data_IF_731810893803
#
_entry.id   IF_731810893803
#
_cell.length_a   1.000
_cell.length_b   1.000
_cell.length_c   1.000
_cell.angle_alpha   90.00
_cell.angle_beta   90.00
_cell.angle_gamma   90.00
#
_symmetry.space_group_name_H-M   'P 1'
#
loop_
_entity.id
_entity.type
_entity.pdbx_description
1 polymer ?
#
# COMPACT_ATOMS: atom_id res chain seq x y z
N UNK A 1 1.96 -13.36 22.95
CA UNK A 1 0.60 -13.35 21.32
C UNK A 1 1.18 -12.58 20.80
N UNK A 2 1.36 -12.63 19.80
CA UNK A 2 2.00 -12.32 18.02
C UNK A 2 1.62 -11.94 16.85
N UNK A 3 0.18 -11.98 16.88
CA UNK A 3 -0.83 -11.26 16.56
C UNK A 3 -1.09 -10.07 17.10
N UNK A 4 -0.64 -8.57 16.32
CA UNK A 4 -1.47 -7.39 16.25
C UNK A 4 -2.89 -8.01 15.92
N UNK A 5 -3.51 -6.38 16.06
CA UNK A 5 -5.40 -6.43 16.30
C UNK A 5 -5.49 -6.91 15.20
N UNK A 6 -6.78 -8.00 14.76
CA UNK A 6 -7.21 -8.41 13.55
C UNK A 6 -7.77 -7.06 13.57
N UNK A 7 -8.07 -6.95 11.70
CA UNK A 7 -9.02 -5.56 11.05
C UNK A 7 -10.30 -6.43 11.45
N UNK A 8 -11.18 -5.56 11.52
CA UNK A 8 -13.03 -5.58 11.87
C UNK A 8 -13.18 -4.68 10.42
N UNK A 9 -13.74 -5.10 9.35
CA UNK A 9 -14.35 -4.42 8.08
C UNK A 9 -16.10 -4.50 8.42
N UNK A 10 -17.05 -3.47 8.29
CA UNK A 10 -17.79 -3.28 7.97
C UNK A 10 -18.36 -2.58 6.54
N UNK A 11 -19.41 -3.37 5.70
CA UNK A 11 -19.43 -3.25 4.30
C UNK A 11 -21.21 -2.85 4.55
N UNK A 12 -21.13 -1.57 3.78
CA UNK A 12 -22.32 -1.26 3.77
C UNK A 12 -23.73 -1.13 2.09
N UNK A 13 -24.60 -1.23 1.89
CA UNK A 13 -25.39 -1.48 1.26
C UNK A 13 -26.95 -0.86 1.15
N UNK A 14 -27.71 -1.31 0.39
CA UNK A 14 -28.99 -0.78 0.43
C UNK A 14 -30.15 -1.99 -0.02
N UNK A 15 -31.04 -1.68 0.78
CA UNK A 15 -32.48 -2.57 1.00
C UNK A 15 -33.08 -2.50 -0.45
N UNK A 16 -34.46 -3.81 -0.61
CA UNK A 16 -35.34 -3.40 -1.83
C UNK A 16 -35.51 -1.95 -1.94
N UNK A 17 -35.64 -1.32 -0.74
CA UNK A 17 -36.58 -0.26 -0.52
C UNK A 17 -36.19 0.90 -0.82
N UNK A 18 -34.40 0.88 -0.85
CA UNK A 18 -33.43 1.85 -1.00
C UNK A 18 -32.92 2.68 0.52
N UNK A 19 -32.99 1.57 1.52
CA UNK A 19 -32.48 1.92 3.09
C UNK A 19 -31.32 1.62 2.95
N UNK A 20 -29.92 2.36 3.64
CA UNK A 20 -28.95 2.06 3.81
C UNK A 20 -28.86 0.68 5.01
N UNK A 21 -28.28 -0.34 5.14
CA UNK A 21 -27.96 -1.44 5.48
C UNK A 21 -26.65 -1.85 6.16
N UNK A 22 -26.36 -2.61 6.94
CA UNK A 22 -24.68 -3.12 6.69
C UNK A 22 -25.17 -4.83 6.46
N UNK A 23 -23.88 -4.93 5.51
CA UNK A 23 -23.99 -5.70 4.72
C UNK A 23 -23.11 -7.21 5.20
N UNK A 24 -21.89 -6.89 5.46
CA UNK A 24 -21.24 -7.58 6.26
C UNK A 24 -20.77 -6.82 7.52
N UNK A 25 -20.24 -7.38 8.88
CA UNK A 25 -19.45 -6.83 9.69
C UNK A 25 -18.54 -8.06 10.30
N UNK A 26 -17.83 -8.26 9.76
CA UNK A 26 -16.60 -9.31 9.99
C UNK A 26 -14.96 -9.08 9.92
N UNK A 27 -14.29 -9.81 10.50
CA UNK A 27 -13.06 -9.96 10.26
C UNK A 27 -12.79 -9.55 9.13
N UNK A 28 -11.83 -8.79 8.50
CA UNK A 28 -11.17 -8.67 7.19
C UNK A 28 -10.35 -10.00 6.35
N UNK A 29 -10.97 -11.14 5.36
CA UNK A 29 -10.17 -12.08 5.64
C UNK A 29 -8.78 -12.14 5.20
N UNK A 30 -8.72 -11.13 3.99
CA UNK A 30 -7.53 -11.39 3.58
C UNK A 30 -6.51 -10.47 4.42
N UNK A 31 -5.82 -11.69 5.41
CA UNK A 31 -4.39 -11.00 6.46
C UNK A 31 -3.50 -11.70 6.22
N UNK A 32 -2.45 -11.55 5.79
CA UNK A 32 -0.81 -11.78 5.91
C UNK A 32 -0.30 -11.56 7.09
N UNK A 33 0.28 -12.79 7.82
CA UNK A 33 1.39 -12.50 9.01
C UNK A 33 2.62 -13.38 8.59
N UNK A 34 3.68 -12.72 8.62
CA UNK A 34 5.26 -13.58 8.52
C UNK A 34 5.19 -14.47 9.38
N UNK A 35 5.73 -15.56 8.74
CA UNK A 35 6.21 -16.67 10.31
C UNK A 35 7.10 -16.83 10.50
N UNK A 36 8.47 -16.14 9.55
CA UNK A 36 9.78 -15.47 9.55
C UNK A 36 10.36 -14.59 10.39
N UNK A 37 9.27 -13.70 10.04
CA UNK A 37 9.32 -11.99 10.65
C UNK A 37 8.42 -11.46 11.61
N UNK A 38 8.66 -11.72 13.27
CA UNK A 38 7.58 -11.21 14.10
C UNK A 38 6.95 -9.67 13.57
N UNK A 39 5.41 -9.60 13.61
CA UNK A 39 5.37 -8.30 13.57
C UNK A 39 5.10 -7.78 12.52
N UNK A 40 6.14 -8.67 11.25
CA UNK A 40 5.10 -8.25 9.60
C UNK A 40 4.02 -8.92 9.30
N UNK A 41 2.98 -8.13 8.79
CA UNK A 41 1.98 -8.56 8.37
C UNK A 41 1.45 -7.12 7.25
N UNK A 42 0.00 -7.41 6.68
CA UNK A 42 -0.98 -6.72 6.11
C UNK A 42 -2.14 -6.91 6.05
N UNK A 43 -3.17 -6.29 6.11
CA UNK A 43 -4.46 -6.93 5.55
C UNK A 43 -5.04 -6.16 4.76
N UNK A 44 -6.28 -6.93 3.42
CA UNK A 44 -6.31 -5.80 2.67
C UNK A 44 -8.34 -6.27 3.06
N UNK A 45 -8.96 -5.19 3.71
CA UNK A 45 -10.19 -5.10 3.86
C UNK A 45 -11.13 -5.28 2.39
N UNK A 46 -10.90 -4.51 1.21
CA UNK A 46 -10.98 -3.82 0.22
C UNK A 46 -10.55 -3.70 -0.88
N UNK A 47 -10.97 -3.86 -1.74
CA UNK A 47 -10.39 -3.48 -2.96
C UNK A 47 -11.16 -3.60 -4.10
N UNK A 48 -10.89 -2.40 -4.94
CA UNK A 48 -11.86 -2.20 -6.74
C UNK A 48 -10.76 -2.58 -8.22
N UNK A 49 -11.20 -3.20 -8.97
CA UNK A 49 -10.46 -3.22 -9.70
C UNK A 49 -10.83 -1.82 -10.69
N UNK A 50 -10.43 -2.04 -12.06
CA UNK A 50 -10.75 -0.51 -12.75
C UNK A 50 -11.65 -0.34 -13.49
N UNK A 51 -13.13 -1.30 -13.46
CA UNK A 51 -14.29 -1.01 -13.76
C UNK A 51 -14.84 0.02 -13.18
N UNK A 52 -16.13 0.40 -13.30
CA UNK A 52 -16.56 1.35 -12.76
C UNK A 52 -17.22 0.55 -11.01
N UNK A 53 -16.75 1.59 -10.02
CA UNK A 53 -17.39 0.69 -8.62
C UNK A 53 -19.06 0.38 -9.01
N UNK A 54 -19.43 -0.93 -8.47
CA UNK A 54 -20.61 -1.32 -8.12
C UNK A 54 -20.77 -1.14 -6.83
N UNK A 55 -22.31 -0.39 -7.00
CA UNK A 55 -22.77 0.37 -5.86
C UNK A 55 -24.38 -0.28 -5.58
N UNK A 56 -24.56 -1.47 -6.45
CA UNK A 56 -25.85 -2.14 -6.78
C UNK A 56 -26.22 -3.51 -6.09
N UNK A 57 -24.41 -4.29 -6.21
CA UNK A 57 -24.80 -6.06 -5.82
C UNK A 57 -24.32 -5.94 -4.22
N UNK A 58 -24.67 -6.66 -4.18
CA UNK A 58 -23.99 -7.20 -2.26
C UNK A 58 -22.67 -8.06 -2.56
N UNK A 59 -22.16 -7.52 -3.58
CA UNK A 59 -21.07 -8.38 -3.80
C UNK A 59 -19.37 -7.82 -2.49
N UNK A 60 -19.40 -8.84 -2.14
CA UNK A 60 -18.06 -8.74 -1.37
C UNK A 60 -16.50 -8.17 -2.50
N UNK A 61 -16.44 -7.20 -2.53
CA UNK A 61 -14.47 -7.32 -3.50
C UNK A 61 -13.93 -8.33 -2.60
N UNK A 62 -13.20 -8.21 -1.39
CA UNK A 62 -12.21 -9.04 -0.69
C UNK A 62 -12.75 -10.36 0.00
N UNK A 63 -14.00 -11.08 -0.71
CA UNK A 63 -14.38 -12.02 -0.47
C UNK A 63 -13.51 -13.29 0.00
N UNK A 64 -13.40 -14.50 1.45
CA UNK A 64 -12.70 -15.83 1.12
C UNK A 64 -13.53 -16.96 0.79
N UNK A 65 -13.32 -18.01 0.18
CA UNK A 65 -11.72 -17.58 -0.10
C UNK A 65 -11.41 -16.76 -1.61
N UNK A 66 -10.23 -16.44 -1.71
CA UNK A 66 -9.81 -15.41 -3.05
C UNK A 66 -8.61 -15.20 -2.24
N UNK A 67 -8.56 -14.29 -4.03
CA UNK A 67 -7.05 -14.01 -4.03
C UNK A 67 -6.96 -11.92 -4.32
N UNK A 68 -6.60 -11.20 -3.58
CA UNK A 68 -6.49 -9.99 -3.95
C UNK A 68 -5.12 -9.76 -4.33
N UNK A 69 -5.22 -8.40 -5.21
CA UNK A 69 -4.06 -8.38 -5.90
C UNK A 69 -3.19 -7.50 -5.06
N UNK A 70 -1.99 -7.79 -5.39
CA UNK A 70 -0.62 -6.91 -4.76
C UNK A 70 -0.69 -5.84 -4.79
N UNK A 71 -1.01 -5.43 -6.53
CA UNK A 71 -0.96 -3.56 -6.85
C UNK A 71 -2.33 -3.16 -8.05
N UNK A 72 -2.67 -2.10 -7.17
CA UNK A 72 -4.19 -1.50 -8.02
C UNK A 72 -3.80 -1.54 -9.14
N UNK A 73 -4.74 -2.18 -10.06
CA UNK A 73 -4.34 -2.07 -11.81
C UNK A 73 -5.06 -0.16 -12.03
N UNK A 74 -4.89 0.23 -12.91
CA UNK A 74 -5.02 1.03 -13.70
C UNK A 74 -6.45 1.81 -13.35
N UNK A 75 -6.68 2.46 -12.54
CA UNK A 75 -8.54 3.18 -12.24
C UNK A 75 -8.81 2.28 -10.92
N UNK A 76 -8.30 1.24 -10.83
CA UNK A 76 -8.38 0.15 -9.70
C UNK A 76 -8.29 0.79 -8.02
N UNK A 77 -8.67 0.39 -6.79
CA UNK A 77 -8.36 0.84 -5.65
C UNK A 77 -7.78 -0.04 -4.52
N UNK A 78 -6.77 -0.31 -3.72
CA UNK A 78 -6.84 -1.43 -3.05
C UNK A 78 -6.37 -0.52 -1.39
N UNK A 79 -7.02 -0.71 -0.30
CA UNK A 79 -6.55 -0.41 0.64
C UNK A 79 -6.66 -1.36 1.72
N UNK A 80 -4.93 -0.83 2.09
CA UNK A 80 -4.12 -2.04 3.19
C UNK A 80 -3.65 -1.20 3.83
N UNK A 81 -3.93 -2.32 5.39
CA UNK A 81 -3.44 -1.59 6.49
C UNK A 81 -2.28 -2.83 6.77
N UNK A 82 -0.56 -1.99 6.81
CA UNK A 82 0.46 -2.89 6.89
C UNK A 82 1.14 -2.60 8.58
N UNK A 83 1.86 -3.82 8.45
CA UNK A 83 2.46 -3.64 9.98
C UNK A 83 4.09 -3.70 9.99
N UNK A 84 4.60 -2.95 9.88
CA UNK A 84 6.18 -2.87 10.04
C UNK A 84 6.92 -3.53 11.03
N UNK A 85 7.60 -4.13 11.49
CA UNK A 85 8.58 -4.33 12.93
C UNK A 85 9.83 -3.35 12.62
N UNK A 86 10.35 -3.08 13.72
CA UNK A 86 11.60 -2.62 13.92
C UNK A 86 13.11 -3.30 12.71
N UNK A 87 13.31 -2.27 12.05
CA UNK A 87 14.33 -2.39 10.94
C UNK A 87 15.40 -3.34 11.43
N UNK A 88 15.64 -3.70 12.60
CA UNK A 88 16.24 -4.63 13.58
C UNK A 88 15.74 -5.96 13.81
N UNK A 89 14.28 -6.65 13.17
CA UNK A 89 13.61 -7.45 13.08
C UNK A 89 14.11 -8.17 11.86
N UNK A 90 14.50 -7.92 10.88
CA UNK A 90 15.03 -8.18 9.52
C UNK A 90 15.80 -9.18 9.84
N UNK A 91 15.79 -10.10 8.79
CA UNK A 91 17.43 -10.57 8.30
C UNK A 91 17.88 -9.98 7.72
N UNK A 92 19.72 -10.29 7.84
CA UNK A 92 20.61 -9.14 6.54
C UNK A 92 20.10 -9.79 5.44
N UNK A 93 19.77 -10.47 5.07
CA UNK A 93 19.43 -10.94 3.48
C UNK A 93 17.53 -10.49 2.85
N UNK A 94 16.99 -9.99 3.88
CA UNK A 94 15.56 -9.55 4.00
C UNK A 94 15.33 -9.55 2.49
N UNK A 95 16.14 -8.64 1.81
CA UNK A 95 15.74 -7.80 0.77
C UNK A 95 15.01 -8.72 -0.29
N UNK A 96 15.84 -10.32 -0.82
CA UNK A 96 15.30 -11.03 -1.33
C UNK A 96 14.14 -12.23 -0.58
N UNK A 97 13.87 -12.51 0.77
CA UNK A 97 12.75 -13.24 1.41
C UNK A 97 11.68 -13.06 1.78
N UNK A 98 11.68 -11.34 1.97
CA UNK A 98 10.57 -10.87 2.21
C UNK A 98 9.23 -10.45 0.65
N UNK A 99 10.13 -10.08 -0.32
CA UNK A 99 9.42 -9.81 -1.23
C UNK A 99 9.03 -11.38 -1.72
N UNK A 100 9.65 -12.31 -1.89
CA UNK A 100 9.20 -14.12 -1.70
C UNK A 100 8.00 -14.74 -1.04
N UNK A 101 8.07 -13.69 0.08
CA UNK A 101 6.98 -14.79 1.34
C UNK A 101 5.64 -13.61 0.94
N UNK A 102 5.99 -11.90 0.39
CA UNK A 102 4.71 -11.32 0.11
C UNK A 102 4.35 -11.60 -1.38
N UNK A 103 5.18 -12.95 -2.52
CA UNK A 103 4.66 -12.81 -3.56
C UNK A 103 3.90 -13.89 -3.80
N UNK A 104 4.55 -14.70 -2.59
CA UNK A 104 3.92 -16.62 -2.57
C UNK A 104 2.38 -16.59 -2.57
N UNK A 105 2.10 -15.02 -1.69
CA UNK A 105 0.60 -14.68 -1.36
C UNK A 105 -0.11 -13.99 -2.41
N UNK A 106 0.16 -13.90 -3.58
CA UNK A 106 -0.35 -13.28 -4.69
C UNK A 106 0.37 -11.89 -5.04
N UNK A 107 1.16 -11.86 -4.96
CA UNK A 107 1.93 -10.64 -5.55
C UNK A 107 2.80 -11.47 -6.61
N UNK A 108 1.89 -11.02 -8.03
CA UNK A 108 2.43 -10.98 -9.19
C UNK A 108 2.27 -9.58 -9.91
N UNK A 109 3.51 -9.20 -10.28
CA UNK A 109 4.04 -8.53 -10.86
C UNK A 109 2.85 -6.60 -11.53
N UNK A 110 3.91 -5.87 -10.54
CA UNK A 110 3.74 -4.71 -10.36
C UNK A 110 4.16 -3.03 -9.99
N UNK A 111 5.37 -4.01 -9.10
CA UNK A 111 6.09 -2.77 -8.20
C UNK A 111 7.40 -2.92 -8.82
N UNK A 112 8.62 -2.24 -9.48
CA UNK A 112 9.81 -1.98 -9.96
C UNK A 112 10.54 -2.27 -8.59
N UNK A 113 11.31 -3.27 -8.31
CA UNK A 113 12.35 -3.39 -7.00
C UNK A 113 13.42 -2.84 -7.36
N UNK A 114 13.68 -1.60 -6.45
CA UNK A 114 14.96 -0.22 -7.03
C UNK A 114 15.59 -1.17 -5.80
N UNK A 115 17.04 -1.76 -6.05
CA UNK A 115 18.03 -2.51 -4.91
C UNK A 115 18.58 -0.81 -4.85
N UNK A 116 18.69 -0.64 -3.52
CA UNK A 116 19.62 1.12 -2.56
C UNK A 116 20.18 0.84 -1.55
N UNK A 117 21.36 0.91 -1.36
CA UNK A 117 22.21 1.15 -0.31
C UNK A 117 21.75 1.63 1.03
N UNK A 118 20.57 2.19 0.76
CA UNK A 118 20.04 2.98 1.84
C UNK A 118 18.86 2.03 2.89
N UNK A 119 18.50 1.27 1.86
CA UNK A 119 17.43 0.58 3.06
C UNK A 119 17.00 -0.50 1.73
N UNK A 120 16.98 -2.07 2.76
CA UNK A 120 16.38 -3.29 1.83
C UNK A 120 15.07 -3.02 1.28
N UNK A 121 14.23 -2.22 1.59
CA UNK A 121 12.69 -1.72 0.81
C UNK A 121 12.06 -1.21 -0.25
N UNK A 122 13.42 -0.54 -0.93
CA UNK A 122 13.39 0.39 -1.63
C UNK A 122 12.56 -0.34 -2.96
N UNK A 123 11.12 0.61 -3.19
CA UNK A 123 10.53 -0.08 -4.21
C UNK A 123 9.97 1.25 -4.81
N UNK A 124 8.87 0.56 -6.56
CA UNK A 124 8.46 1.90 -6.88
C UNK A 124 7.15 1.10 -7.68
N UNK A 125 5.88 1.76 -6.76
CA UNK A 125 4.36 1.04 -7.56
C UNK A 125 3.99 1.80 -8.66
N UNK A 126 3.37 2.03 -9.61
CA UNK A 126 2.49 2.79 -10.36
C UNK A 126 1.03 3.02 -9.84
N UNK A 127 1.13 3.80 -8.87
CA UNK A 127 0.13 3.94 -8.37
C UNK A 127 0.08 5.77 -7.25
N UNK A 128 -0.83 6.36 -7.20
CA UNK A 128 -0.91 7.11 -6.23
C UNK A 128 -1.62 6.32 -4.72
N UNK A 129 -0.49 7.00 -3.85
CA UNK A 129 -0.88 6.18 -2.53
C UNK A 129 -0.95 6.94 -1.16
N UNK A 130 -2.40 7.39 -0.53
CA UNK A 130 -2.67 8.10 0.59
C UNK A 130 -1.80 6.84 1.51
N UNK A 131 -0.72 7.45 2.25
CA UNK A 131 -0.58 6.41 2.90
C UNK A 131 -0.34 7.08 4.76
N UNK A 132 -1.24 6.25 5.57
CA UNK A 132 -1.75 7.34 7.02
C UNK A 132 -1.06 6.36 7.83
N UNK A 133 -0.30 7.57 8.96
CA UNK A 133 0.27 6.26 10.21
C UNK A 133 -0.93 6.16 11.29
N UNK A 134 -1.13 5.16 11.65
CA UNK A 134 -2.16 4.92 12.41
C UNK A 134 -1.58 4.65 14.14
N UNK A 135 -0.62 3.97 13.83
CA UNK A 135 0.48 3.50 15.51
C UNK A 135 1.67 3.51 15.01
N UNK A 136 2.54 4.31 16.23
CA UNK A 136 3.89 4.09 16.09
C UNK A 136 4.86 5.29 15.26
N UNK A 137 6.03 5.68 14.67
CA UNK A 137 6.68 5.85 14.23
C UNK A 137 7.50 5.79 13.13
N UNK A 138 7.63 5.88 11.76
CA UNK A 138 7.96 5.75 10.68
C UNK A 138 8.63 6.73 10.10
N UNK A 139 10.00 6.20 9.49
CA UNK A 139 10.56 7.28 8.38
C UNK A 139 10.36 6.62 7.10
N UNK A 140 9.95 7.62 5.99
CA UNK A 140 9.59 8.17 5.12
C UNK A 140 11.04 8.12 4.18
N UNK A 141 12.02 7.27 3.62
CA UNK A 141 12.98 7.13 2.29
C UNK A 141 12.79 7.28 1.31
N UNK A 142 13.13 8.58 -0.11
CA UNK A 142 12.78 8.76 -1.32
C UNK A 142 14.34 8.90 -1.74
N UNK A 143 14.33 9.04 -3.05
CA UNK A 143 15.89 9.08 -3.92
C UNK A 143 16.99 9.83 -3.35
N UNK A 144 16.29 11.48 -3.26
CA UNK A 144 16.75 12.34 -2.21
C UNK A 144 15.75 12.92 -1.16
N UNK A 145 16.38 12.44 -0.07
CA UNK A 145 15.86 13.01 1.60
C UNK A 145 14.64 12.06 2.19
N UNK A 146 14.31 12.23 3.71
CA UNK A 146 13.42 11.27 4.05
C UNK A 146 13.02 12.54 4.98
N UNK A 147 12.11 11.36 5.51
CA UNK A 147 10.60 12.08 6.69
C UNK A 147 9.79 11.26 7.96
N UNK A 148 10.35 11.32 9.04
CA UNK A 148 10.03 11.03 10.02
C UNK A 148 8.25 11.11 10.49
N UNK A 149 7.34 10.39 10.42
CA UNK A 149 6.17 10.47 11.16
C UNK A 149 5.49 9.80 11.91
N UNK A 150 4.27 10.31 12.62
CA UNK A 150 4.05 9.79 13.80
C UNK A 150 2.63 9.54 13.20
N UNK A 151 1.62 9.10 14.80
CA UNK A 151 -0.18 8.81 14.48
C UNK A 151 -0.38 10.05 13.84
N UNK A 152 -1.48 10.04 12.51
CA UNK A 152 -2.29 10.82 12.41
C UNK A 152 -1.64 11.46 11.10
N UNK A 153 -0.42 11.45 10.77
CA UNK A 153 0.66 12.10 9.63
C UNK A 153 -0.03 11.49 8.12
N UNK A 154 -0.16 11.86 7.00
CA UNK A 154 -0.03 11.36 6.03
C UNK A 154 0.76 12.08 4.72
N UNK A 155 0.90 10.78 4.31
CA UNK A 155 2.17 10.99 3.05
C UNK A 155 1.15 10.90 1.83
N UNK A 156 1.31 11.81 0.71
CA UNK A 156 0.62 11.79 -0.70
C UNK A 156 1.60 10.99 -1.93
N UNK A 157 2.26 9.74 -1.93
CA UNK A 157 3.11 9.24 -2.61
C UNK A 157 2.64 9.03 -3.60
N UNK A 158 3.45 9.94 -4.75
CA UNK A 158 3.25 10.00 -5.90
C UNK A 158 4.11 9.03 -7.16
N UNK A 159 3.85 7.69 -6.95
CA UNK A 159 4.62 7.04 -7.83
C UNK A 159 6.09 7.12 -7.39
N UNK A 160 6.58 7.41 -6.82
CA UNK A 160 7.67 7.58 -6.55
C UNK A 160 8.37 6.57 -5.54
N UNK A 161 9.72 6.11 -6.13
CA UNK A 161 10.95 5.35 -5.37
C UNK A 161 11.27 5.77 -4.31
N UNK A 162 10.82 4.56 -3.70
CA UNK A 162 10.74 5.00 -1.65
C UNK A 162 10.94 3.52 -0.89
N UNK A 163 11.11 3.69 0.40
CA UNK A 163 11.23 2.64 1.56
C UNK A 163 10.75 3.37 2.71
N UNK A 164 10.39 2.57 3.62
CA UNK A 164 9.94 2.34 5.12
C UNK A 164 10.63 1.49 5.73
N UNK A 165 10.84 2.73 6.66
CA UNK A 165 12.15 2.69 7.97
C UNK A 165 11.71 2.67 8.74
N UNK A 166 11.48 1.46 9.36
CA UNK A 166 11.00 1.61 11.24
C UNK A 166 12.35 1.90 12.02
N UNK A 167 12.67 2.50 12.68
CA UNK A 167 14.31 2.48 13.10
C UNK A 167 13.55 2.26 14.82
N UNK A 168 12.66 2.82 15.21
CA UNK A 168 12.03 1.91 16.55
C UNK A 168 12.21 0.36 16.91
N UNK A 169 12.16 0.48 18.62
CA UNK A 169 11.76 -0.57 18.43
C UNK A 169 10.15 -1.13 19.12
N UNK A 170 9.68 -0.63 18.49
CA UNK A 170 8.05 -1.07 18.56
C UNK A 170 7.66 -1.12 16.94
N UNK A 171 6.57 -1.79 16.61
CA UNK A 171 6.03 -2.45 15.64
C UNK A 171 5.16 -0.72 15.56
N UNK A 172 5.21 -0.55 14.25
CA UNK A 172 4.62 0.65 13.47
C UNK A 172 3.23 0.17 12.49
N UNK A 173 2.04 0.53 12.55
CA UNK A 173 0.79 0.52 11.73
C UNK A 173 0.43 1.24 10.60
N UNK A 174 0.35 1.26 9.52
CA UNK A 174 -0.05 2.09 8.93
C UNK A 174 -0.99 1.51 7.60
N UNK A 175 -1.84 2.87 7.37
CA UNK A 175 -3.22 2.63 6.29
C UNK A 175 -2.84 3.07 5.36
N UNK A 176 -3.01 2.09 4.20
CA UNK A 176 -2.47 2.51 2.69
C UNK A 176 -3.95 2.55 2.00
N UNK A 177 -4.33 3.26 1.27
CA UNK A 177 -5.18 3.83 0.01
C UNK A 177 -4.55 3.84 -1.22
N UNK A 178 -3.70 3.18 -2.00
CA UNK A 178 -3.61 2.56 -3.54
C UNK A 178 -4.56 2.60 -4.50
N UNK A 179 -4.38 3.99 -5.12
CA UNK A 179 -4.79 3.93 -6.64
C UNK A 179 -4.09 4.05 -7.94
N UNK A 180 -4.04 2.93 -8.41
CA UNK A 180 -3.66 2.74 -9.62
C UNK A 180 -3.65 3.57 -10.94
N UNK A 181 -1.99 3.70 -11.24
CA UNK A 181 -2.36 4.33 -12.33
C UNK A 181 -1.76 4.01 -13.60
N UNK A 182 -2.11 4.27 -15.05
CA UNK A 182 -1.06 4.04 -15.69
C UNK A 182 0.15 4.15 -16.08
N UNK A 183 1.03 3.01 -15.86
CA UNK A 183 2.66 3.35 -15.91
C UNK A 183 3.49 4.60 -16.70
N UNK A 184 4.27 5.06 -15.97
CA UNK A 184 5.10 6.53 -16.46
C UNK A 184 6.44 6.19 -15.66
N UNK A 185 7.57 6.06 -16.51
CA UNK A 185 8.55 6.16 -15.67
C UNK A 185 9.34 7.72 -15.50
N UNK A 186 10.60 7.39 -14.26
CA UNK A 186 10.75 8.66 -13.78
C UNK A 186 11.63 9.21 -14.83
N UNK A 187 11.94 8.81 -15.91
CA UNK A 187 12.45 9.16 -17.09
C UNK A 187 11.53 10.58 -17.73
N UNK A 188 10.68 9.61 -18.25
CA UNK A 188 9.78 10.24 -19.09
C UNK A 188 8.91 11.65 -17.89
N UNK A 189 8.91 11.48 -17.10
CA UNK A 189 8.21 12.38 -16.12
C UNK A 189 9.34 13.68 -16.18
N UNK A 190 10.81 13.51 -15.78
CA UNK A 190 11.20 14.13 -15.95
C UNK A 190 11.31 15.18 -17.15
N UNK A 191 11.72 14.21 -18.27
CA UNK A 191 11.38 14.85 -19.94
C UNK A 191 10.07 15.67 -20.07
N UNK A 192 8.90 14.78 -19.64
CA UNK A 192 8.24 16.19 -19.64
C UNK A 192 7.58 17.51 -18.64
N UNK A 193 8.57 17.22 -17.96
CA UNK A 193 9.13 18.42 -16.89
C UNK A 193 9.53 19.66 -17.66
N UNK A 194 11.18 18.97 -18.27
CA UNK A 194 11.72 20.08 -18.36
C UNK A 194 11.14 20.75 -20.03
N UNK A 195 10.25 19.84 -20.88
CA UNK A 195 9.20 20.67 -21.78
C UNK A 195 8.03 21.43 -21.38
N UNK A 196 7.92 21.25 -20.47
CA UNK A 196 6.78 22.23 -19.45
C UNK A 196 7.18 23.15 -19.12
N UNK A 197 8.64 23.35 -18.69
CA UNK A 197 8.92 24.58 -18.08
C UNK A 197 9.57 25.24 -19.41
N UNK A 198 10.15 24.72 -20.12
CA UNK A 198 10.65 25.80 -21.54
C UNK A 198 9.26 26.37 -22.09
N UNK A 199 8.23 25.61 -22.21
CA UNK A 199 6.78 26.05 -22.69
C UNK A 199 6.38 27.37 -21.83
N UNK A 200 6.72 27.74 -21.02
CA UNK A 200 6.42 28.70 -19.65
C UNK A 200 6.97 29.62 -20.06
N UNK A 201 8.67 29.82 -20.43
CA UNK A 201 9.24 30.58 -20.66
C UNK A 201 9.38 31.27 -22.26
N UNK A 202 8.73 30.47 -22.75
CA UNK A 202 8.61 31.00 -24.52
C UNK A 202 7.41 31.76 -24.47
N UNK A 203 6.60 31.65 -23.14
CA UNK A 203 4.97 32.35 -23.27
C UNK A 203 5.07 33.85 -22.83
N UNK A 204 6.05 33.98 -21.86
CA UNK A 204 6.50 35.51 -21.20
C UNK A 204 7.67 36.62 -21.78
#
# INVERSE_FOLDING_TARGET
MTGGPQIRRVVTGHDDDGRAIILLDDIAPHTFRSDSIPGLGATVPWWTGPEAIDLVSDADAAPAPGVVPSFASPGGTILRIADFPPDSSYPPDAGATIFAEIDDHGGHEGGERVQSARHFWFHRSESLDYAVVLEGEITLLVDEGEATLGPGDVVVQRATNHSWSNRTDANVRMLFVLIGTPPISPDRIAQARRESAVGVETLA
#
